data_IF_092313380080
#
_entry.id   IF_092313380080
#
_cell.length_a   1.000
_cell.length_b   1.000
_cell.length_c   1.000
_cell.angle_alpha   90.00
_cell.angle_beta   90.00
_cell.angle_gamma   90.00
#
_symmetry.space_group_name_H-M   'P 1'
#
loop_
_entity.id
_entity.type
_entity.pdbx_description
1 polymer ?
#
# COMPACT_ATOMS: atom_id res chain seq x y z
N UNK A 1 -4.90 -16.20 -6.54
CA UNK A 1 -5.47 -15.42 -5.69
C UNK A 1 -5.24 -14.12 -5.73
N UNK A 2 -6.71 -12.99 -5.38
CA UNK A 2 -6.64 -12.06 -5.52
C UNK A 2 -6.34 -10.89 -4.46
N UNK A 3 -5.78 -9.79 -4.62
CA UNK A 3 -5.78 -9.08 -3.56
C UNK A 3 -6.80 -8.15 -3.56
N UNK A 4 -7.76 -7.71 -2.33
CA UNK A 4 -8.82 -7.22 -2.44
C UNK A 4 -8.39 -5.46 -1.51
N UNK A 5 -9.27 -4.66 -1.57
CA UNK A 5 -9.01 -3.55 -1.02
C UNK A 5 -9.31 -3.45 0.41
N UNK A 6 -9.77 -4.51 1.07
CA UNK A 6 -10.56 -5.19 2.37
C UNK A 6 -8.92 -5.55 3.50
N UNK A 7 -8.63 -6.21 1.96
CA UNK A 7 -6.69 -6.71 2.29
C UNK A 7 -5.66 -5.63 2.92
N UNK A 8 -5.60 -4.80 2.12
CA UNK A 8 -5.21 -3.68 1.87
C UNK A 8 -5.50 -2.72 3.59
N UNK A 9 -6.73 -2.36 3.96
CA UNK A 9 -6.94 -1.74 4.92
C UNK A 9 -6.73 -2.50 6.21
N UNK A 10 -6.42 -4.01 5.75
CA UNK A 10 -6.05 -4.60 6.69
C UNK A 10 -4.61 -4.48 7.40
N UNK A 11 -3.94 -4.36 6.41
CA UNK A 11 -2.63 -4.46 6.42
C UNK A 11 -2.40 -2.80 6.95
N UNK A 12 -2.65 -1.98 6.59
CA UNK A 12 -2.46 -1.12 7.07
C UNK A 12 -3.02 -0.84 8.42
N UNK A 13 -3.76 -1.23 8.72
CA UNK A 13 -4.11 -0.72 10.59
C UNK A 13 -3.37 -1.96 11.22
N UNK A 14 -2.91 -3.09 10.66
CA UNK A 14 -1.93 -3.69 11.15
C UNK A 14 -0.20 -3.27 11.44
N UNK A 15 -0.16 -2.22 11.03
CA UNK A 15 1.36 -1.68 11.37
C UNK A 15 1.26 -0.91 12.42
N UNK A 16 2.48 -0.69 13.17
CA UNK A 16 2.75 0.22 14.37
C UNK A 16 2.29 0.80 14.43
N UNK A 17 2.12 1.88 15.22
CA UNK A 17 1.71 3.16 15.24
C UNK A 17 2.38 4.25 14.88
N UNK A 18 3.84 4.02 15.12
CA UNK A 18 5.08 4.69 14.71
C UNK A 18 4.67 4.64 12.89
N UNK A 19 4.85 4.03 12.41
CA UNK A 19 4.67 3.40 10.89
C UNK A 19 3.96 3.82 10.12
N UNK A 20 2.70 4.05 10.93
CA UNK A 20 1.14 4.24 9.99
C UNK A 20 1.05 5.55 10.45
N UNK A 21 1.48 6.49 11.16
CA UNK A 21 1.03 8.13 11.23
C UNK A 21 2.37 8.43 10.64
N UNK A 22 3.53 7.96 9.98
CA UNK A 22 4.75 8.33 9.13
C UNK A 22 4.04 8.49 8.03
N UNK A 23 3.51 7.44 7.57
CA UNK A 23 2.97 7.07 6.28
C UNK A 23 1.58 8.27 5.91
N UNK A 24 0.88 8.36 7.09
CA UNK A 24 -0.55 9.24 7.12
C UNK A 24 -0.20 10.89 6.93
N UNK A 25 0.75 11.38 7.58
CA UNK A 25 1.22 12.49 7.36
C UNK A 25 1.98 12.70 5.80
N UNK A 26 2.76 12.19 6.04
CA UNK A 26 3.61 12.28 4.60
C UNK A 26 2.49 12.02 3.36
N UNK A 27 1.80 11.54 3.45
CA UNK A 27 0.34 11.12 2.31
C UNK A 27 -0.59 12.05 1.93
N UNK A 28 -0.71 12.67 2.98
CA UNK A 28 -1.31 13.67 3.36
C UNK A 28 -1.24 15.05 3.01
N UNK A 29 0.29 15.28 3.70
CA UNK A 29 1.21 16.69 3.24
C UNK A 29 1.28 16.62 1.74
N UNK A 30 1.88 14.79 0.87
CA UNK A 30 1.96 15.11 -0.24
C UNK A 30 0.66 15.36 -1.61
N UNK A 31 -0.40 14.86 -1.14
CA UNK A 31 -1.68 14.55 -1.89
C UNK A 31 -2.74 15.53 -0.75
N UNK A 32 -2.97 16.04 -0.11
CA UNK A 32 -4.34 16.50 0.55
C UNK A 32 -5.05 15.27 0.86
N UNK A 33 -4.86 14.45 1.01
CA UNK A 33 -6.02 12.92 1.56
C UNK A 33 -5.39 12.08 2.15
N UNK A 34 -5.73 11.24 3.21
CA UNK A 34 -4.95 10.21 3.75
C UNK A 34 -4.68 9.05 2.95
N UNK A 35 -3.56 8.45 3.29
CA UNK A 35 -3.84 6.83 3.11
C UNK A 35 -4.52 6.21 2.70
N UNK A 36 -5.18 5.64 3.17
CA UNK A 36 -6.55 4.86 3.94
C UNK A 36 -7.39 5.61 2.43
N UNK A 37 -7.75 6.69 1.97
CA UNK A 37 -8.17 6.77 1.08
C UNK A 37 -8.04 6.38 -0.22
N UNK A 38 -6.49 6.71 -0.70
CA UNK A 38 -5.81 5.37 -1.50
C UNK A 38 -6.88 4.09 -1.53
N UNK A 39 -6.32 3.59 -0.28
CA UNK A 39 -6.31 2.09 -0.11
C UNK A 39 -8.09 2.02 -0.88
N UNK A 40 -8.44 2.25 -0.54
CA UNK A 40 -10.07 2.46 -0.93
C UNK A 40 -10.96 2.58 -2.15
N UNK A 41 -10.09 4.01 -2.19
CA UNK A 41 -10.99 4.47 -3.34
C UNK A 41 -10.06 4.50 -5.10
N UNK A 42 -8.61 4.34 -4.84
CA UNK A 42 -7.49 4.41 -5.81
C UNK A 42 -6.64 3.51 -5.60
N UNK A 43 -6.83 2.41 -5.34
CA UNK A 43 -5.58 1.58 -4.84
C UNK A 43 -4.69 1.41 -5.91
N UNK A 44 -4.80 1.36 -6.90
CA UNK A 44 -4.48 0.89 -8.43
C UNK A 44 -3.06 2.40 -8.38
N UNK A 45 -3.50 3.51 -7.78
CA UNK A 45 -2.30 4.59 -7.29
C UNK A 45 -1.24 4.42 -5.80
N UNK A 46 -1.70 3.50 -4.85
CA UNK A 46 -0.77 3.19 -4.01
C UNK A 46 1.16 3.10 -4.31
N UNK A 47 1.52 2.27 -5.35
CA UNK A 47 2.63 2.47 -5.60
C UNK A 47 2.95 4.04 -6.03
N UNK A 48 2.55 5.15 -6.61
CA UNK A 48 2.97 6.45 -7.14
C UNK A 48 3.14 7.10 -6.24
N UNK A 49 1.76 6.75 -4.96
CA UNK A 49 1.98 7.56 -4.05
C UNK A 49 2.14 7.51 -2.37
N UNK A 50 3.34 5.98 -2.20
CA UNK A 50 3.99 5.41 -1.63
C UNK A 50 5.13 6.31 -2.09
N UNK A 51 5.99 6.46 -3.43
CA UNK A 51 6.73 6.63 -3.55
C UNK A 51 7.11 7.98 -3.80
N UNK A 52 5.87 8.98 -3.63
CA UNK A 52 6.00 10.51 -4.12
C UNK A 52 5.58 10.56 -2.65
N UNK A 53 5.16 10.16 -1.43
CA UNK A 53 5.07 10.99 -0.27
C UNK A 53 6.12 10.76 0.56
N UNK A 54 6.82 9.10 0.62
CA UNK A 54 8.04 8.42 1.31
C UNK A 54 9.60 8.59 0.83
N UNK A 55 9.41 8.74 -0.34
CA UNK A 55 10.54 8.59 -1.29
C UNK A 55 10.65 6.97 -1.99
N UNK A 56 11.44 6.61 -2.87
CA UNK A 56 11.73 5.19 -2.92
C UNK A 56 11.86 4.25 -2.30
N UNK A 57 13.42 4.68 -1.95
CA UNK A 57 13.83 3.34 -0.29
C UNK A 57 12.67 3.31 0.65
N UNK A 58 11.74 4.26 0.91
CA UNK A 58 11.03 3.67 1.74
C UNK A 58 9.40 2.97 1.82
N UNK A 59 9.34 3.37 0.57
CA UNK A 59 8.16 3.22 -0.67
C UNK A 59 8.66 1.64 -0.43
N UNK A 60 10.34 1.15 -1.07
CA UNK A 60 10.05 -0.22 -1.31
C UNK A 60 10.24 -1.02 0.37
N UNK A 61 10.60 -0.60 1.61
CA UNK A 61 10.57 -1.17 2.55
C UNK A 61 9.06 -1.40 2.89
N UNK A 62 7.91 -0.68 2.72
CA UNK A 62 6.46 -0.59 3.10
C UNK A 62 6.10 -1.49 1.99
N UNK A 63 6.80 -1.72 0.86
CA UNK A 63 6.44 -2.71 0.22
C UNK A 63 6.65 -3.98 0.30
N UNK A 64 7.43 -4.30 1.04
CA UNK A 64 8.37 -5.71 1.42
C UNK A 64 7.95 -5.77 2.49
N UNK A 65 7.28 -4.91 3.39
CA UNK A 65 6.50 -5.44 4.79
C UNK A 65 5.12 -5.78 4.11
N UNK A 66 4.60 -5.28 3.37
CA UNK A 66 2.99 -5.33 2.68
C UNK A 66 3.59 -7.40 2.18
N UNK A 67 4.09 -7.77 1.25
CA UNK A 67 4.14 -8.55 0.27
C UNK A 67 4.96 -9.61 1.82
N UNK A 68 5.48 -9.42 2.49
CA UNK A 68 5.40 -10.12 4.10
C UNK A 68 4.07 -11.04 4.89
N UNK A 69 3.63 -9.90 4.98
CA UNK A 69 2.46 -9.73 5.66
C UNK A 69 1.16 -10.23 5.37
N UNK A 70 1.65 -10.47 3.67
CA UNK A 70 0.52 -10.98 2.57
C UNK A 70 0.73 -12.69 2.42
N UNK A 71 1.72 -12.62 2.57
CA UNK A 71 2.41 -14.18 2.34
C UNK A 71 1.76 -14.89 3.89
N UNK A 72 2.02 -13.87 5.54
CA UNK A 72 1.77 -14.78 6.48
C UNK A 72 0.16 -15.22 6.58
N UNK A 73 -0.38 -14.16 5.80
CA UNK A 73 -1.83 -14.35 5.58
C UNK A 73 -2.39 -15.05 4.54
N UNK A 74 -1.92 -15.65 3.80
CA UNK A 74 -1.99 -17.19 3.04
C UNK A 74 -2.34 -16.43 1.64
N UNK A 75 -1.67 -15.32 1.35
CA UNK A 75 -1.69 -14.57 0.18
C UNK A 75 -0.24 -14.33 -0.64
N UNK A 76 0.26 -15.32 -1.18
CA UNK A 76 1.46 -15.09 -1.61
C UNK A 76 1.74 -14.75 -2.88
N UNK A 77 2.05 -13.21 -2.70
CA UNK A 77 2.17 -12.17 -3.74
C UNK A 77 3.60 -12.07 -3.64
N UNK A 78 4.12 -12.56 -5.17
CA UNK A 78 5.65 -11.88 -5.90
C UNK A 78 5.70 -10.40 -5.72
N UNK A 79 7.05 -9.79 -5.47
CA UNK A 79 7.01 -8.49 -5.53
C UNK A 79 6.24 -7.36 -6.81
N UNK A 80 6.71 -8.55 -8.16
CA UNK A 80 6.33 -8.20 -8.98
C UNK A 80 5.10 -7.45 -9.47
N UNK A 81 4.26 -8.62 -8.98
CA UNK A 81 2.74 -8.67 -9.12
C UNK A 81 2.25 -8.01 -8.25
N UNK A 82 2.88 -7.62 -7.08
CA UNK A 82 2.43 -6.46 -5.94
C UNK A 82 2.61 -5.03 -6.35
N UNK A 83 3.17 -4.93 -7.17
CA UNK A 83 3.36 -3.74 -7.34
C UNK A 83 2.54 -3.14 -9.09
N UNK A 84 2.75 -4.64 -9.92
CA UNK A 84 1.22 -4.61 -10.87
C UNK A 84 0.20 -4.25 -10.33
N UNK A 85 -0.68 -4.61 -8.91
CA UNK A 85 -1.86 -4.35 -8.63
C UNK A 85 -1.73 -3.22 -7.80
N UNK A 86 -0.77 -2.82 -7.46
CA UNK A 86 -0.82 -1.55 -7.09
C UNK A 86 -0.05 0.11 -7.65
N UNK A 87 -0.58 -0.42 -9.17
CA UNK A 87 -0.03 0.48 -10.32
C UNK A 87 -1.01 0.52 -11.03
N UNK A 88 -1.74 -0.49 -11.54
CA UNK A 88 -3.10 -0.87 -12.25
C UNK A 88 -4.49 -0.60 -12.42
N UNK A 89 -4.79 0.03 -12.62
CA UNK A 89 -6.30 0.35 -12.85
C UNK A 89 -7.04 -1.15 -13.02
N UNK A 90 -6.33 -2.04 -14.35
CA UNK A 90 -7.25 -3.28 -14.37
C UNK A 90 -7.43 -3.90 -13.83
N UNK A 91 -6.03 -3.85 -13.24
CA UNK A 91 -6.12 -5.53 -11.82
C UNK A 91 -7.36 -4.74 -10.84
N UNK A 92 -7.87 -4.20 -11.02
CA UNK A 92 -9.05 -3.73 -9.74
C UNK A 92 -10.44 -3.90 -10.63
N UNK A 93 -10.84 -3.99 -11.74
CA UNK A 93 -12.01 -4.31 -12.79
C UNK A 93 -12.87 -3.41 -12.84
#
# INVERSE_FOLDING_TARGET
MRITRDLLVRFYSSLDFSLRTFIHYRVLAAFGKPFDYFLVEEPWRVYEVLNKAVGTHNAELILHIMAEWLEKNGYKTPRDLLIRYLSSREAWG
#
